data_IF_916639740755
#
_entry.id   IF_916639740755
#
_cell.length_a   1.000
_cell.length_b   1.000
_cell.length_c   1.000
_cell.angle_alpha   90.00
_cell.angle_beta   90.00
_cell.angle_gamma   90.00
#
_symmetry.space_group_name_H-M   'P 1'
#
loop_
_entity.id
_entity.type
_entity.pdbx_description
1 polymer ?
#
# COMPACT_ATOMS: atom_id res chain seq x y z
N UNK A 1 5.25 -17.65 16.34
CA UNK A 1 4.37 -16.65 16.99
C UNK A 1 3.18 -16.68 16.87
N UNK A 2 2.27 -16.07 17.47
CA UNK A 2 0.82 -16.33 17.74
C UNK A 2 0.25 -15.12 17.22
N UNK A 3 0.22 -15.14 15.79
CA UNK A 3 -0.25 -14.18 14.75
C UNK A 3 -1.69 -13.32 14.48
N UNK A 4 -2.56 -12.43 14.82
CA UNK A 4 -3.03 -11.98 14.49
C UNK A 4 -3.51 -11.20 12.91
N UNK A 5 -4.39 -11.57 11.96
CA UNK A 5 -4.30 -10.67 10.83
C UNK A 5 -5.64 -9.85 10.43
N UNK A 6 -5.78 -8.77 10.34
CA UNK A 6 -6.93 -8.07 9.89
C UNK A 6 -6.94 -7.66 8.73
N UNK A 7 -8.06 -8.12 8.08
CA UNK A 7 -8.10 -7.48 6.59
C UNK A 7 -7.04 -8.47 5.23
N UNK A 8 -8.32 -9.34 4.65
CA UNK A 8 -7.98 -9.93 4.36
C UNK A 8 -8.15 -9.27 2.14
N UNK A 9 -8.06 -8.54 2.46
CA UNK A 9 -7.82 -8.09 0.67
C UNK A 9 -6.62 -9.24 -0.64
N UNK A 10 -6.15 -8.13 -1.77
CA UNK A 10 -5.70 -9.17 -2.74
C UNK A 10 -4.30 -9.00 -1.96
N UNK A 11 -3.73 -8.32 -1.04
CA UNK A 11 -2.35 -8.12 -0.29
C UNK A 11 -2.42 -8.50 1.01
N UNK A 12 -3.66 -8.51 1.94
CA UNK A 12 -3.67 -9.13 3.00
C UNK A 12 -3.74 -10.64 3.16
N UNK A 13 -4.07 -11.03 2.45
CA UNK A 13 -4.33 -12.06 1.73
C UNK A 13 -2.89 -12.91 1.55
N UNK A 14 -2.70 -12.49 0.79
CA UNK A 14 -1.10 -13.19 0.58
C UNK A 14 -0.18 -13.07 1.35
N UNK A 15 0.16 -11.76 2.43
CA UNK A 15 0.60 -11.84 3.14
C UNK A 15 0.25 -12.90 4.32
N UNK A 16 -1.14 -13.09 5.16
CA UNK A 16 -1.13 -14.01 5.68
C UNK A 16 -1.03 -15.41 5.17
N UNK A 17 -1.31 -15.64 4.15
CA UNK A 17 -0.73 -16.70 3.88
C UNK A 17 1.13 -17.24 3.94
N UNK A 18 1.89 -16.27 3.68
CA UNK A 18 2.70 -16.42 3.71
C UNK A 18 3.99 -16.43 5.37
N UNK A 19 2.38 -15.90 5.89
CA UNK A 19 3.00 -16.41 7.63
C UNK A 19 2.52 -17.32 8.02
N UNK A 20 0.93 -18.12 7.38
CA UNK A 20 1.21 -19.56 7.74
C UNK A 20 1.93 -20.23 7.21
N UNK A 21 2.20 -20.32 5.73
CA UNK A 21 3.33 -20.91 4.99
C UNK A 21 5.05 -21.39 5.58
N UNK A 22 5.12 -20.23 6.31
CA UNK A 22 6.11 -19.97 7.50
C UNK A 22 5.99 -20.70 9.09
N UNK A 23 4.88 -21.45 9.12
CA UNK A 23 5.09 -22.05 10.41
C UNK A 23 4.20 -21.48 11.77
N UNK A 24 3.84 -20.15 11.52
CA UNK A 24 3.01 -19.50 12.72
C UNK A 24 1.79 -19.55 12.93
N UNK A 25 1.47 -19.28 13.75
CA UNK A 25 -0.16 -19.82 14.13
C UNK A 25 -0.68 -18.16 13.69
N UNK A 26 -1.83 -18.36 12.89
CA UNK A 26 -2.26 -17.08 12.61
C UNK A 26 -3.76 -17.07 12.56
N UNK A 27 -4.41 -16.05 13.42
CA UNK A 27 -6.08 -15.90 13.06
C UNK A 27 -5.89 -15.02 12.37
N UNK A 28 -7.45 -15.02 11.83
CA UNK A 28 -7.88 -14.43 10.68
C UNK A 28 -9.03 -13.64 10.63
N UNK A 29 -9.00 -12.19 10.78
CA UNK A 29 -10.00 -11.74 10.53
C UNK A 29 -10.40 -10.60 9.06
N UNK A 30 -11.65 -10.27 8.62
CA UNK A 30 -12.05 -10.04 7.41
C UNK A 30 -13.64 -9.62 7.42
N UNK A 31 -13.79 -8.57 7.25
CA UNK A 31 -15.49 -8.45 7.79
C UNK A 31 -16.22 -8.89 6.66
N UNK A 32 -16.03 -9.43 5.69
CA UNK A 32 -16.45 -10.20 4.66
C UNK A 32 -16.00 -11.83 5.03
N UNK A 33 -16.42 -12.40 5.87
CA UNK A 33 -16.47 -14.19 5.98
C UNK A 33 -15.47 -14.54 5.31
N UNK A 34 -16.13 -14.51 4.16
CA UNK A 34 -15.87 -15.96 2.90
C UNK A 34 -14.09 -15.94 1.99
N UNK A 35 -13.76 -14.66 2.75
CA UNK A 35 -11.98 -14.39 2.09
C UNK A 35 -11.89 -14.99 3.31
N UNK A 36 -11.97 -15.49 4.38
CA UNK A 36 -11.53 -15.69 5.20
C UNK A 36 -10.95 -17.82 4.99
N UNK A 37 -12.19 -18.00 4.26
CA UNK A 37 -12.23 -19.38 4.37
C UNK A 37 -11.49 -20.20 3.92
N UNK A 38 -10.85 -19.33 2.63
CA UNK A 38 -9.73 -19.94 1.48
C UNK A 38 -8.42 -19.76 2.72
N UNK A 39 -8.19 -19.43 3.69
CA UNK A 39 -6.93 -19.64 4.28
C UNK A 39 -7.21 -20.34 5.77
N UNK A 40 -8.39 -21.11 5.94
CA UNK A 40 -8.92 -21.87 7.13
C UNK A 40 -8.19 -22.91 6.50
N UNK A 41 -8.38 -23.33 5.21
CA UNK A 41 -8.03 -24.73 4.04
C UNK A 41 -6.11 -24.75 4.41
N UNK A 42 -5.49 -23.87 4.72
CA UNK A 42 -3.90 -23.46 4.92
C UNK A 42 -3.53 -23.67 6.53
N UNK A 43 -4.57 -23.75 7.27
CA UNK A 43 -4.21 -23.60 8.83
C UNK A 43 -4.40 -22.46 9.78
N UNK A 44 -5.11 -21.83 8.79
CA UNK A 44 -5.53 -19.96 9.54
C UNK A 44 -6.93 -20.39 10.06
N UNK A 45 -7.02 -19.96 11.87
CA UNK A 45 -8.51 -19.88 12.50
C UNK A 45 -8.86 -18.74 12.26
N UNK A 46 -9.94 -18.67 12.17
CA UNK A 46 -11.00 -17.93 11.93
C UNK A 46 -11.31 -17.14 12.75
N UNK A 47 -11.30 -16.29 13.67
CA UNK A 47 -12.01 -15.38 14.36
C UNK A 47 -13.02 -14.80 13.97
N UNK A 48 -13.93 -14.45 15.27
CA UNK A 48 -15.60 -13.94 14.83
C UNK A 48 -15.42 -12.76 14.75
N UNK A 49 -14.39 -11.53 15.89
CA UNK A 49 -14.19 -10.61 15.68
C UNK A 49 -12.80 -9.86 15.66
N UNK A 50 -12.76 -8.84 15.42
CA UNK A 50 -11.23 -8.23 15.68
C UNK A 50 -10.38 -8.11 17.33
N UNK A 51 -11.47 -8.28 18.34
CA UNK A 51 -10.76 -8.40 19.76
C UNK A 51 -9.49 -9.46 19.63
N UNK A 52 -10.74 -10.90 18.91
CA UNK A 52 -10.10 -12.29 18.86
C UNK A 52 -8.29 -12.19 18.23
N UNK A 53 -8.78 -11.06 16.94
CA UNK A 53 -7.00 -11.43 16.91
C UNK A 53 -6.21 -10.57 17.57
N UNK A 54 -6.98 -9.56 18.24
CA UNK A 54 -5.48 -8.70 19.09
C UNK A 54 -5.18 -9.43 20.28
N UNK A 55 -5.82 -11.09 20.47
CA UNK A 55 -4.93 -11.90 21.68
C UNK A 55 -3.80 -12.33 21.68
N UNK A 56 -2.97 -12.24 20.54
CA UNK A 56 -1.44 -12.87 20.26
C UNK A 56 -0.15 -12.09 20.74
N UNK A 57 0.68 -12.48 20.14
CA UNK A 57 2.11 -11.69 20.32
C UNK A 57 1.86 -10.78 19.42
N UNK A 58 1.44 -10.53 18.12
CA UNK A 58 1.63 -9.27 17.30
C UNK A 58 0.25 -9.27 16.37
N UNK A 59 -0.58 -8.27 16.06
CA UNK A 59 -1.79 -7.97 15.26
C UNK A 59 -1.23 -7.68 13.77
N UNK A 60 -1.72 -7.74 12.76
CA UNK A 60 -1.07 -6.86 11.42
C UNK A 60 -2.17 -6.64 10.77
N UNK A 61 -2.22 -5.25 10.75
CA UNK A 61 -3.83 -5.28 10.02
C UNK A 61 -3.30 -4.60 7.98
N UNK A 62 -3.92 -4.86 7.43
CA UNK A 62 -3.98 -4.13 6.01
C UNK A 62 -5.41 -3.60 5.21
N UNK A 63 -5.86 -2.63 5.94
CA UNK A 63 -7.28 -2.18 5.41
C UNK A 63 -7.08 -1.28 4.35
N UNK A 64 -8.11 -0.59 3.83
CA UNK A 64 -8.34 -0.02 2.50
C UNK A 64 -7.53 1.53 2.69
N UNK A 65 -8.21 2.18 3.50
CA UNK A 65 -8.20 3.17 4.29
C UNK A 65 -8.42 3.86 5.66
N UNK A 66 -8.19 4.96 5.92
CA UNK A 66 -8.72 5.58 7.31
C UNK A 66 -10.27 5.29 8.03
N UNK A 67 -11.05 5.19 7.15
CA UNK A 67 -12.23 5.20 7.37
C UNK A 67 -12.19 3.30 8.36
N UNK A 68 -11.90 2.57 6.98
CA UNK A 68 -12.09 1.46 7.66
C UNK A 68 -11.02 0.99 8.52
N UNK A 69 -9.63 1.35 8.60
CA UNK A 69 -8.92 1.09 10.19
C UNK A 69 -9.34 2.06 11.02
N UNK A 70 -10.45 3.31 11.22
CA UNK A 70 -11.39 3.62 12.78
C UNK A 70 -12.40 2.82 12.49
N UNK A 71 -13.04 2.06 12.10
CA UNK A 71 -14.20 1.17 11.99
C UNK A 71 -14.05 0.24 13.30
N UNK A 72 -13.05 -0.06 13.12
CA UNK A 72 -12.21 -1.99 13.45
C UNK A 72 -10.79 -1.52 14.78
N UNK A 73 -10.28 -0.40 14.36
CA UNK A 73 -9.63 -0.38 15.74
C UNK A 73 -9.74 1.13 16.40
N UNK A 74 -10.73 0.16 17.22
CA UNK A 74 -11.84 1.15 18.69
C UNK A 74 -11.03 1.49 19.33
N UNK A 75 -11.38 2.47 20.26
CA UNK A 75 -10.69 2.55 22.02
C UNK A 75 -11.22 1.39 22.78
N UNK A 76 -12.52 0.83 22.27
CA UNK A 76 -12.80 -0.72 23.51
C UNK A 76 -11.82 -1.61 22.61
N UNK A 77 -11.65 -1.91 21.59
CA UNK A 77 -10.81 -2.76 20.91
C UNK A 77 -9.62 -2.73 21.61
N UNK A 78 -8.97 -1.65 21.68
CA UNK A 78 -7.75 -1.43 22.44
C UNK A 78 -7.84 -1.44 24.06
N UNK A 79 -8.78 -1.53 24.28
CA UNK A 79 -9.14 -1.53 26.24
C UNK A 79 -8.69 -2.51 26.53
N UNK A 80 -9.21 -3.93 25.75
CA UNK A 80 -9.02 -5.43 26.07
C UNK A 80 -7.54 -6.03 25.50
N UNK A 81 -7.10 -5.54 24.67
CA UNK A 81 -6.16 -5.82 24.35
C UNK A 81 -5.18 -6.21 25.09
N UNK A 82 -4.02 -7.14 25.10
CA UNK A 82 -3.04 -7.68 26.11
C UNK A 82 -1.90 -6.48 25.81
N UNK A 83 -1.24 -5.91 26.79
CA UNK A 83 -0.58 -5.13 27.24
C UNK A 83 0.75 -5.47 26.59
N UNK A 84 1.80 -5.07 26.15
CA UNK A 84 3.35 -5.39 25.28
C UNK A 84 2.86 -6.23 24.37
N UNK A 85 1.45 -6.30 23.83
CA UNK A 85 0.65 -6.41 22.16
C UNK A 85 1.44 -5.33 21.47
N UNK A 86 1.79 -6.37 20.09
CA UNK A 86 2.30 -4.94 18.70
C UNK A 86 1.59 -5.14 18.03
N UNK A 87 0.97 -4.05 17.36
CA UNK A 87 0.13 -3.92 16.09
C UNK A 87 0.92 -2.99 14.82
N UNK A 88 1.40 -3.99 14.02
CA UNK A 88 2.08 -3.66 12.54
C UNK A 88 0.88 -3.33 11.99
N UNK A 89 0.38 -2.12 11.34
CA UNK A 89 -0.43 -1.93 10.26
C UNK A 89 0.63 -1.25 9.37
N UNK A 90 -0.14 -2.12 8.48
CA UNK A 90 0.96 -2.24 6.71
C UNK A 90 0.37 -1.47 5.43
N UNK A 91 -1.02 -0.85 6.28
CA UNK A 91 -1.84 -0.31 5.01
C UNK A 91 -1.42 1.49 4.81
N UNK A 92 -1.79 2.03 3.76
CA UNK A 92 -1.34 2.76 3.24
C UNK A 92 -2.49 4.07 3.87
N UNK A 93 -2.49 4.97 5.12
CA UNK A 93 -3.28 5.41 5.63
C UNK A 93 -2.34 7.18 6.06
N UNK A 94 -3.23 8.39 6.53
CA UNK A 94 -2.82 9.19 6.64
C UNK A 94 -1.57 9.45 7.51
N UNK A 95 -0.97 10.55 7.81
CA UNK A 95 -0.08 11.05 8.70
C UNK A 95 -0.49 10.88 10.00
N UNK A 96 -1.62 11.62 10.10
CA UNK A 96 -2.25 11.96 11.06
C UNK A 96 -3.10 10.81 11.79
N UNK A 97 -3.52 10.30 11.17
CA UNK A 97 -4.36 8.56 11.62
C UNK A 97 -3.08 8.14 12.48
N UNK A 98 -2.02 7.47 11.64
CA UNK A 98 -0.89 7.19 12.17
C UNK A 98 -0.63 7.86 13.57
N UNK A 99 -0.69 9.24 13.69
CA UNK A 99 -0.31 9.76 14.99
C UNK A 99 -1.34 9.11 15.86
N UNK A 100 -2.46 9.26 15.89
CA UNK A 100 -3.48 8.94 16.56
C UNK A 100 -3.43 7.43 17.16
N UNK A 101 -3.09 6.75 16.05
CA UNK A 101 -3.20 5.53 17.00
C UNK A 101 -2.08 5.25 17.81
N UNK A 102 -0.94 5.71 17.05
CA UNK A 102 0.26 6.02 17.77
C UNK A 102 0.35 6.28 19.13
N UNK A 103 -0.68 7.24 19.55
CA UNK A 103 -0.86 7.95 20.88
C UNK A 103 -2.06 6.92 21.46
N UNK A 104 -3.20 6.22 20.76
CA UNK A 104 -4.08 5.28 21.38
C UNK A 104 -3.80 4.24 22.10
N UNK A 105 -2.37 3.26 21.25
CA UNK A 105 -2.12 2.40 21.50
C UNK A 105 -1.00 2.43 22.45
N UNK A 106 -0.09 3.89 23.00
CA UNK A 106 0.33 3.63 24.09
C UNK A 106 -0.08 4.12 25.62
N UNK A 107 -0.92 5.03 25.15
CA UNK A 107 -2.40 5.00 26.79
C UNK A 107 -2.42 3.35 26.74
N UNK A 108 -2.55 2.83 26.64
CA UNK A 108 -3.04 1.13 26.82
C UNK A 108 -1.72 0.15 26.70
N UNK A 109 -0.25 1.07 26.84
CA UNK A 109 0.70 -0.11 26.93
C UNK A 109 0.68 -1.45 25.65
N UNK A 110 0.47 -0.43 24.53
CA UNK A 110 0.34 -1.51 23.24
C UNK A 110 1.43 -0.96 22.63
N UNK A 111 2.01 -1.44 21.49
CA UNK A 111 3.35 -0.81 20.74
C UNK A 111 2.54 -0.71 19.23
N UNK A 112 2.68 0.35 18.77
CA UNK A 112 2.10 0.87 17.48
C UNK A 112 3.30 0.66 16.67
N UNK A 113 3.28 0.14 15.08
CA UNK A 113 4.54 0.09 14.33
C UNK A 113 3.89 0.37 12.79
N UNK A 114 3.46 1.35 12.41
CA UNK A 114 3.37 1.60 11.30
C UNK A 114 4.70 0.92 9.78
N UNK A 115 4.02 0.23 9.45
CA UNK A 115 4.97 -0.55 8.25
C UNK A 115 4.44 -0.89 7.34
N UNK A 116 4.38 0.28 6.50
CA UNK A 116 3.40 0.39 5.09
C UNK A 116 4.47 -0.05 4.18
N UNK A 117 3.60 -0.89 3.08
CA UNK A 117 4.77 -1.76 2.22
C UNK A 117 4.92 -0.52 0.49
N UNK A 118 5.84 -0.85 0.20
CA UNK A 118 6.30 -1.00 -1.71
C UNK A 118 6.07 -2.08 -2.24
N UNK A 119 5.28 -2.77 -3.09
CA UNK A 119 5.22 -3.59 -4.06
C UNK A 119 3.60 -3.77 -4.35
N UNK A 120 3.03 -4.20 -5.70
CA UNK A 120 1.67 -4.82 -5.83
C UNK A 120 1.55 -6.81 -5.32
N UNK A 121 -0.06 -6.87 -5.28
CA UNK A 121 -0.30 -8.21 -4.58
C UNK A 121 0.74 -9.14 -5.35
N UNK A 122 1.13 -8.86 -6.28
CA UNK A 122 2.31 -10.34 -7.55
C UNK A 122 2.97 -10.24 -6.32
N UNK A 123 4.02 -9.38 -5.70
CA UNK A 123 4.82 -8.69 -4.99
C UNK A 123 4.99 -9.48 -3.87
N UNK A 124 3.57 -8.89 -2.96
CA UNK A 124 3.06 -9.57 -1.80
C UNK A 124 3.27 -11.11 -1.58
N UNK A 125 2.23 -12.18 -3.24
CA UNK A 125 2.10 -13.09 -3.26
C UNK A 125 4.12 -13.73 -2.85
N UNK A 126 4.82 -13.25 -3.42
CA UNK A 126 6.26 -13.67 -4.01
C UNK A 126 6.95 -13.65 -2.54
N UNK A 127 6.51 -12.83 -1.35
CA UNK A 127 7.30 -12.82 -0.10
C UNK A 127 8.23 -11.47 -0.58
N UNK A 128 8.23 -10.80 -1.43
CA UNK A 128 9.12 -9.63 -1.58
C UNK A 128 8.87 -8.29 -1.53
N UNK A 129 7.76 -7.68 -0.73
CA UNK A 129 7.77 -6.35 -0.52
C UNK A 129 8.98 -5.89 0.21
N UNK A 130 8.80 -4.31 0.37
CA UNK A 130 9.56 -3.71 0.70
C UNK A 130 8.96 -3.10 2.07
N UNK A 131 9.21 -3.18 2.88
CA UNK A 131 8.99 -2.82 3.99
C UNK A 131 9.39 -1.88 4.85
N UNK A 132 8.45 -0.57 4.73
CA UNK A 132 9.43 0.96 5.56
C UNK A 132 8.36 0.38 6.97
N UNK A 133 9.48 0.85 8.00
CA UNK A 133 8.84 0.32 9.19
C UNK A 133 9.44 1.94 10.21
N UNK A 134 8.42 2.16 11.03
CA UNK A 134 8.49 3.58 12.06
C UNK A 134 8.07 2.53 13.16
N UNK A 135 8.60 2.91 14.59
CA UNK A 135 8.07 2.98 15.66
C UNK A 135 9.38 2.66 16.41
N UNK A 136 8.67 1.95 17.61
CA UNK A 136 9.82 1.48 18.65
C UNK A 136 10.52 0.26 18.14
N UNK A 137 11.92 0.87 18.34
CA UNK A 137 13.01 -0.03 17.65
C UNK A 137 13.17 -1.69 18.04
N UNK A 138 12.69 -1.86 19.55
CA UNK A 138 12.87 -3.05 19.94
C UNK A 138 11.48 -4.13 19.60
N UNK A 139 9.95 -2.81 19.33
CA UNK A 139 8.83 -3.62 18.22
C UNK A 139 8.87 -3.85 17.04
N UNK A 140 9.91 -3.43 16.34
CA UNK A 140 10.43 -3.26 15.07
C UNK A 140 11.09 -4.84 14.94
N UNK A 141 12.29 -4.79 15.72
CA UNK A 141 13.43 -6.17 16.13
C UNK A 141 12.77 -7.42 16.18
N UNK A 142 11.55 -6.98 17.33
CA UNK A 142 10.50 -8.50 17.53
C UNK A 142 9.89 -8.89 15.76
N UNK A 143 9.38 -8.30 15.45
CA UNK A 143 8.76 -8.32 14.48
C UNK A 143 9.42 -8.52 12.96
N UNK A 144 10.87 -8.92 13.05
CA UNK A 144 11.41 -8.90 11.78
C UNK A 144 11.36 -9.93 11.45
N UNK A 145 11.01 -11.18 12.00
CA UNK A 145 11.24 -12.51 11.59
C UNK A 145 9.95 -12.82 10.95
N UNK A 146 9.33 -11.97 11.01
CA UNK A 146 7.93 -11.79 10.15
C UNK A 146 7.76 -11.23 9.14
N UNK A 147 8.61 -9.85 8.87
CA UNK A 147 8.90 -9.37 8.18
C UNK A 147 9.78 -9.46 6.98
N UNK A 148 10.74 -10.81 7.82
CA UNK A 148 10.98 -11.31 6.41
C UNK A 148 10.92 -12.41 5.82
N UNK A 149 9.70 -12.70 6.27
CA UNK A 149 8.38 -13.84 5.38
C UNK A 149 7.48 -12.96 4.06
N UNK A 150 7.71 -12.05 4.41
CA UNK A 150 6.78 -10.78 3.99
C UNK A 150 7.68 -10.01 2.76
N UNK A 151 8.33 -9.70 3.02
CA UNK A 151 9.82 -8.90 2.22
C UNK A 151 10.75 -8.87 1.94
N UNK A 152 11.78 -8.83 1.10
CA UNK A 152 13.07 -8.72 0.72
C UNK A 152 13.60 -7.57 2.05
N UNK A 153 13.54 -6.67 2.05
CA UNK A 153 13.70 -6.03 2.89
C UNK A 153 12.73 -5.16 3.93
N UNK A 154 13.21 -4.77 5.04
CA UNK A 154 12.47 -4.10 5.45
C UNK A 154 13.60 -2.80 6.07
N UNK A 155 12.98 -1.68 6.20
CA UNK A 155 13.91 -0.20 5.75
C UNK A 155 13.65 0.38 7.65
N UNK A 156 13.75 0.39 8.66
CA UNK A 156 13.46 1.17 9.96
C UNK A 156 14.10 2.90 9.73
N UNK A 157 12.89 4.08 9.41
CA UNK A 157 12.88 4.62 9.61
C UNK A 157 13.02 5.52 10.54
N UNK A 158 12.52 5.52 11.78
CA UNK A 158 12.51 6.26 12.77
C UNK A 158 11.79 5.50 14.01
N UNK A 159 11.59 6.32 14.97
CA UNK A 159 11.12 5.80 16.39
C UNK A 159 9.58 6.26 15.97
N UNK A 160 9.16 7.59 15.46
CA UNK A 160 7.87 7.71 15.28
C UNK A 160 6.97 7.09 13.80
N UNK A 161 6.15 6.24 14.04
CA UNK A 161 5.00 5.78 13.48
C UNK A 161 4.69 6.16 12.36
N UNK A 162 4.37 7.37 12.45
CA UNK A 162 4.25 8.11 11.28
C UNK A 162 5.28 8.53 9.86
N UNK A 163 6.18 8.59 10.81
CA UNK A 163 7.51 8.87 9.26
C UNK A 163 7.35 7.79 8.18
N UNK A 164 7.42 6.50 8.36
CA UNK A 164 6.83 5.63 7.72
C UNK A 164 5.93 5.69 6.81
N UNK A 165 4.95 6.09 6.86
CA UNK A 165 3.54 7.07 6.56
C UNK A 165 3.77 7.36 5.05
N UNK A 166 4.69 8.74 5.93
CA UNK A 166 5.11 10.48 5.18
C UNK A 166 6.31 9.71 3.98
N UNK A 167 7.30 8.21 4.57
CA UNK A 167 7.79 7.79 3.22
C UNK A 167 7.26 7.20 2.09
N UNK A 168 6.14 6.58 2.64
CA UNK A 168 5.58 6.21 1.81
C UNK A 168 4.25 6.34 0.71
N UNK A 169 4.11 8.05 1.38
CA UNK A 169 3.43 8.53 0.36
C UNK A 169 4.14 9.40 -0.12
N UNK A 170 5.16 9.96 -0.28
CA UNK A 170 6.60 10.26 -0.94
C UNK A 170 6.47 9.70 -1.99
N UNK A 171 7.01 7.76 -1.60
CA UNK A 171 7.10 7.30 -2.70
C UNK A 171 6.07 6.89 -4.01
N UNK A 172 4.47 6.65 -3.38
CA UNK A 172 3.58 6.51 -4.33
C UNK A 172 2.90 7.91 -5.05
N UNK A 173 3.43 9.45 -4.57
CA UNK A 173 3.16 10.29 -4.85
C UNK A 173 4.49 10.22 -6.24
N UNK A 174 6.06 10.22 -5.71
CA UNK A 174 6.93 10.19 -7.17
C UNK A 174 6.23 8.69 -8.32
N UNK A 175 5.63 7.63 -7.60
CA UNK A 175 5.30 6.78 -8.81
C UNK A 175 4.10 7.01 -9.82
N UNK A 176 3.29 8.05 -8.87
CA UNK A 176 2.26 8.75 -9.86
C UNK A 176 2.63 9.66 -10.87
N UNK A 177 4.10 10.32 -10.46
CA UNK A 177 4.43 11.38 -11.47
C UNK A 177 4.93 10.57 -12.23
N UNK A 178 5.72 9.45 -12.27
CA UNK A 178 6.27 8.96 -13.32
C UNK A 178 5.39 8.36 -14.37
N UNK A 179 4.47 7.65 -14.13
CA UNK A 179 3.25 7.22 -14.83
C UNK A 179 2.86 8.18 -15.68
N UNK A 180 2.68 9.64 -14.80
CA UNK A 180 2.05 10.74 -16.03
C UNK A 180 2.84 11.27 -16.53
N UNK A 181 4.11 11.67 -16.44
CA UNK A 181 4.85 12.00 -17.45
C UNK A 181 5.09 10.87 -18.77
N UNK A 182 5.15 9.67 -18.34
CA UNK A 182 5.38 8.60 -19.32
C UNK A 182 3.86 8.24 -19.83
N UNK A 183 2.60 8.90 -19.95
CA UNK A 183 1.51 8.95 -20.43
C UNK A 183 1.82 10.21 -21.62
N UNK A 184 2.25 11.74 -21.11
CA UNK A 184 2.45 12.60 -21.81
C UNK A 184 3.60 12.58 -22.91
N UNK A 185 4.94 11.67 -22.40
CA UNK A 185 5.68 11.15 -23.43
C UNK A 185 4.83 10.68 -24.37
N UNK A 186 4.14 9.25 -23.65
CA UNK A 186 3.80 8.34 -24.85
C UNK A 186 2.86 9.02 -25.92
N UNK A 187 2.25 9.89 -26.11
CA UNK A 187 0.69 11.00 -26.42
C UNK A 187 1.77 11.63 -27.64
N UNK A 188 2.94 12.55 -26.94
CA UNK A 188 3.95 13.32 -27.85
C UNK A 188 4.43 12.38 -28.77
N UNK A 189 5.15 11.37 -28.30
CA UNK A 189 5.72 10.51 -29.35
C UNK A 189 4.93 9.55 -30.13
N UNK A 190 4.01 9.20 -29.98
CA UNK A 190 2.93 8.39 -31.15
C UNK A 190 1.98 9.77 -31.67
N UNK A 191 1.96 10.68 -31.11
CA UNK A 191 1.46 12.28 -32.12
C UNK A 191 2.34 12.85 -33.18
N UNK A 192 3.81 12.26 -33.17
CA UNK A 192 4.51 12.50 -34.48
C UNK A 192 4.84 10.89 -34.79
N UNK A 193 3.93 10.19 -34.79
CA UNK A 193 4.09 8.80 -35.15
C UNK A 193 5.23 7.72 -34.83
N UNK A 194 5.94 7.77 -33.81
CA UNK A 194 6.83 7.01 -33.17
C UNK A 194 5.77 5.77 -32.38
N UNK A 195 6.65 4.67 -32.63
CA UNK A 195 6.02 3.77 -31.76
C UNK A 195 6.48 3.76 -30.44
N UNK A 196 5.68 3.80 -29.36
CA UNK A 196 5.69 3.62 -27.69
C UNK A 196 6.83 2.85 -27.88
N UNK A 197 6.80 1.50 -28.08
CA UNK A 197 8.01 0.41 -27.94
C UNK A 197 9.25 1.13 -28.34
N UNK A 198 9.53 1.91 -29.06
CA UNK A 198 10.59 1.99 -29.70
C UNK A 198 11.27 2.93 -28.82
N UNK A 199 10.23 4.20 -28.02
CA UNK A 199 10.85 5.19 -27.51
C UNK A 199 11.09 4.52 -25.61
N UNK A 200 10.26 3.66 -25.46
CA UNK A 200 10.37 2.68 -23.98
C UNK A 200 12.05 1.74 -24.58
N UNK A 201 12.47 1.49 -25.28
CA UNK A 201 13.85 1.11 -25.42
C UNK A 201 14.80 1.39 -24.75
N UNK A 202 14.33 2.77 -25.89
CA UNK A 202 15.46 4.16 -25.52
C UNK A 202 15.94 4.56 -24.24
N UNK A 203 14.78 5.10 -23.89
CA UNK A 203 14.80 5.53 -22.27
C UNK A 203 15.22 4.33 -21.43
N UNK A 204 14.79 3.21 -21.50
CA UNK A 204 14.56 2.30 -20.18
C UNK A 204 16.54 1.68 -20.66
N UNK A 205 17.01 1.98 -21.81
CA UNK A 205 18.06 1.63 -22.22
C UNK A 205 19.15 2.28 -21.17
N UNK A 206 19.14 3.37 -20.41
CA UNK A 206 19.93 4.02 -19.85
C UNK A 206 19.53 4.91 -18.81
N UNK A 207 18.56 5.86 -19.34
CA UNK A 207 18.40 7.33 -18.01
C UNK A 207 17.20 6.97 -17.38
N UNK A 208 16.19 5.59 -17.77
CA UNK A 208 14.99 5.51 -17.10
C UNK A 208 15.06 3.99 -16.82
N UNK A 209 15.80 3.60 -15.98
CA UNK A 209 16.33 2.15 -15.89
C UNK A 209 15.54 1.83 -14.91
N UNK A 210 14.93 0.75 -14.42
CA UNK A 210 13.74 0.16 -13.22
C UNK A 210 12.56 -0.28 -13.47
N UNK A 211 11.85 -0.76 -12.36
CA UNK A 211 10.87 -1.50 -12.96
C UNK A 211 9.61 -0.70 -13.00
N UNK A 212 9.87 0.80 -12.72
CA UNK A 212 8.46 1.56 -12.74
C UNK A 212 8.52 1.96 -14.32
N UNK A 213 9.46 2.59 -14.61
CA UNK A 213 9.28 2.78 -16.45
C UNK A 213 9.12 1.21 -17.40
N UNK A 214 10.02 0.24 -16.60
CA UNK A 214 9.92 -0.57 -17.73
C UNK A 214 8.44 -1.39 -17.54
N UNK A 215 7.48 -1.41 -16.73
CA UNK A 215 6.51 -2.16 -16.48
C UNK A 215 5.45 -1.21 -16.83
N UNK A 216 5.15 -0.02 -15.92
CA UNK A 216 4.31 0.28 -16.51
C UNK A 216 4.40 1.25 -18.09
N UNK A 217 5.60 1.47 -18.19
CA UNK A 217 5.78 1.95 -19.98
C UNK A 217 5.16 0.60 -20.78
N UNK A 218 5.11 -0.56 -20.51
CA UNK A 218 4.91 -2.29 -21.17
C UNK A 218 3.53 -1.91 -20.91
N UNK A 219 2.74 -1.32 -19.97
CA UNK A 219 1.16 -1.31 -19.68
C UNK A 219 0.81 -0.11 -20.84
N UNK A 220 1.45 1.10 -20.48
CA UNK A 220 1.07 1.59 -21.35
C UNK A 220 0.91 1.66 -22.73
N UNK A 221 1.99 1.16 -23.23
CA UNK A 221 2.25 0.96 -24.45
C UNK A 221 1.41 -0.14 -25.15
N UNK A 222 0.99 -1.12 -24.35
CA UNK A 222 -0.03 -2.62 -25.04
C UNK A 222 -1.50 -2.07 -24.50
N UNK A 223 -1.40 -0.74 -24.15
CA UNK A 223 -2.95 0.16 -23.58
C UNK A 223 -4.15 -1.52 -22.41
N UNK A 224 -2.53 -1.69 -21.43
CA UNK A 224 -3.47 -3.05 -21.02
C UNK A 224 -3.40 -2.58 -19.33
N UNK A 225 -4.78 -2.45 -19.19
CA UNK A 225 -5.17 -1.55 -17.99
C UNK A 225 -5.99 -2.31 -16.92
N UNK A 226 -6.13 -3.86 -17.23
CA UNK A 226 -6.63 -5.13 -16.80
C UNK A 226 -5.94 -6.09 -17.12
N UNK A 227 -6.05 -7.19 -15.96
CA UNK A 227 -6.47 -6.79 -14.56
C UNK A 227 -5.36 -5.92 -14.21
N UNK A 228 -6.26 -5.11 -13.09
CA UNK A 228 -5.41 -4.03 -12.16
C UNK A 228 -4.67 -4.55 -10.95
N UNK A 229 -3.40 -4.52 -11.01
CA UNK A 229 -2.60 -4.85 -9.41
C UNK A 229 -2.53 -3.92 -8.81
N UNK A 230 -2.84 -2.32 -9.22
CA UNK A 230 -2.88 -1.26 -8.74
C UNK A 230 -4.17 -0.10 -9.04
N UNK A 231 -5.07 -0.21 -8.65
CA UNK A 231 -6.60 0.78 -9.19
C UNK A 231 -5.97 1.82 -8.96
N UNK A 232 -6.55 2.75 -10.25
CA UNK A 232 -6.59 4.61 -10.13
C UNK A 232 -6.95 4.90 -9.11
N UNK A 233 -8.31 4.34 -8.91
CA UNK A 233 -9.06 4.64 -7.43
C UNK A 233 -7.76 4.96 -5.76
N UNK A 234 -7.47 3.59 -5.56
CA UNK A 234 -6.13 3.63 -4.94
C UNK A 234 -5.41 4.90 -4.84
N UNK A 235 -4.71 4.64 -6.47
CA UNK A 235 -3.78 5.91 -6.34
C UNK A 235 -3.92 7.30 -5.94
N UNK A 236 -5.41 7.74 -6.37
CA UNK A 236 -5.81 8.57 -6.04
C UNK A 236 -5.91 9.32 -4.53
N UNK A 237 -6.54 7.88 -3.66
CA UNK A 237 -6.65 8.13 -2.16
C UNK A 237 -5.34 8.32 -1.42
N UNK A 238 -4.06 7.68 -2.38
CA UNK A 238 -2.58 7.79 -2.21
C UNK A 238 -2.25 8.97 -2.21
N UNK A 239 -3.12 10.06 -3.42
CA UNK A 239 -2.43 11.23 -3.69
C UNK A 239 -2.82 12.40 -2.71
N UNK A 240 -4.21 12.14 -2.37
CA UNK A 240 -4.69 12.94 -1.67
C UNK A 240 -3.91 12.70 0.05
N UNK A 241 -3.84 11.79 0.32
CA UNK A 241 -3.23 11.73 1.29
C UNK A 241 -1.59 12.51 1.70
N UNK A 242 -0.79 12.37 0.38
CA UNK A 242 0.68 13.00 0.43
C UNK A 242 -0.01 14.48 0.09
N UNK A 243 -1.12 15.06 -0.49
CA UNK A 243 -1.23 16.68 -0.53
C UNK A 243 -1.35 16.88 0.56
N UNK A 244 -2.54 16.18 1.88
CA UNK A 244 -3.04 16.55 2.91
C UNK A 244 -1.78 16.39 4.07
N UNK A 245 -0.83 15.49 3.66
CA UNK A 245 0.74 15.30 4.51
C UNK A 245 1.69 17.06 4.18
N UNK A 246 1.80 17.20 2.89
CA UNK A 246 2.56 18.16 2.41
C UNK A 246 1.79 19.62 2.70
N UNK A 247 0.54 19.73 2.77
CA UNK A 247 -0.22 21.01 3.99
C UNK A 247 -0.13 20.97 4.79
N UNK A 248 0.15 20.14 5.64
CA UNK A 248 0.35 20.13 7.08
C UNK A 248 1.47 20.27 7.97
N UNK A 249 2.64 20.79 6.51
CA UNK A 249 4.06 21.17 6.78
C UNK A 249 4.03 22.10 5.84
N UNK A 250 3.17 22.79 4.95
CA UNK A 250 3.48 24.01 4.65
C UNK A 250 4.62 23.66 3.05
N UNK A 251 4.24 22.45 2.75
CA UNK A 251 4.78 22.00 1.64
C UNK A 251 4.40 21.91 0.10
N UNK A 252 4.70 22.98 -0.83
CA UNK A 252 3.76 23.21 -1.95
C UNK A 252 4.08 21.65 -2.94
N UNK A 253 3.37 21.04 -3.28
CA UNK A 253 2.76 19.56 -4.11
C UNK A 253 2.63 19.86 -5.64
N UNK A 254 2.62 21.01 -6.56
CA UNK A 254 2.49 21.02 -7.82
C UNK A 254 2.23 20.23 -8.69
N UNK A 255 3.35 18.96 -8.92
CA UNK A 255 3.36 18.02 -9.71
C UNK A 255 2.16 17.02 -9.05
N UNK A 256 2.30 17.08 -7.85
CA UNK A 256 0.94 16.03 -7.34
C UNK A 256 -0.49 16.44 -7.65
N UNK A 257 -0.71 18.00 -7.60
CA UNK A 257 -1.95 18.27 -7.86
C UNK A 257 -2.09 17.81 -9.16
N UNK A 258 -1.33 18.30 -10.10
CA UNK A 258 -1.74 17.47 -11.98
C UNK A 258 -1.98 16.15 -11.40
N UNK A 259 -0.86 15.13 -11.27
CA UNK A 259 -1.37 13.69 -10.94
C UNK A 259 -2.50 13.46 -10.46
N UNK A 260 -3.23 14.34 -9.42
CA UNK A 260 -4.29 14.01 -8.71
C UNK A 260 -5.68 14.50 -9.50
N UNK A 261 -5.06 15.80 -10.52
CA UNK A 261 -6.41 16.08 -11.16
C UNK A 261 -5.93 14.86 -12.55
N UNK A 262 -5.80 14.60 -12.89
CA UNK A 262 -5.65 13.34 -14.22
C UNK A 262 -6.26 12.05 -13.64
N UNK A 263 -5.51 11.57 -11.98
CA UNK A 263 -6.62 10.55 -11.64
C UNK A 263 -8.13 10.67 -11.09
N UNK A 264 -8.78 12.21 -10.87
CA UNK A 264 -10.01 12.69 -11.18
C UNK A 264 -10.50 12.29 -12.50
N UNK A 265 -10.14 12.68 -13.81
CA UNK A 265 -10.62 12.86 -15.30
C UNK A 265 -10.15 11.02 -15.36
N UNK A 266 -9.54 10.05 -14.80
CA UNK A 266 -9.93 8.88 -15.42
C UNK A 266 -10.91 8.44 -14.43
N UNK A 267 -10.83 8.72 -13.36
CA UNK A 267 -12.59 7.98 -12.17
C UNK A 267 -13.62 9.07 -13.12
N UNK A 268 -13.50 9.67 -13.84
CA UNK A 268 -14.89 10.39 -14.60
C UNK A 268 -15.04 9.85 -15.37
N UNK A 269 -14.31 9.37 -15.97
CA UNK A 269 -14.49 8.67 -17.24
C UNK A 269 -14.50 6.75 -17.26
N UNK A 270 -14.92 6.58 -15.51
CA UNK A 270 -14.88 4.80 -15.72
C UNK A 270 -14.04 3.97 -15.36
N UNK A 271 -13.21 4.86 -15.17
CA UNK A 271 -11.59 4.01 -15.19
C UNK A 271 -11.15 3.63 -13.85
N UNK A 272 -11.87 3.91 -12.39
CA UNK A 272 -11.56 3.97 -11.41
C UNK A 272 -10.48 2.57 -11.02
N UNK A 273 -11.18 1.58 -11.37
CA UNK A 273 -11.28 0.19 -11.39
C UNK A 273 -10.05 -0.32 -12.12
N UNK A 274 -9.47 0.29 -13.26
CA UNK A 274 -8.52 0.21 -13.78
C UNK A 274 -6.91 -0.09 -12.90
N UNK A 275 -5.98 -0.35 -13.68
CA UNK A 275 -4.53 -0.09 -13.22
C UNK A 275 -4.36 1.44 -13.27
N UNK A 276 -3.43 1.80 -12.19
CA UNK A 276 -2.73 3.16 -12.13
C UNK A 276 -2.63 3.57 -13.63
N UNK A 277 -1.86 2.56 -14.38
CA UNK A 277 -1.20 3.24 -16.00
C UNK A 277 -2.19 3.43 -16.75
N UNK A 278 -3.42 3.48 -16.22
CA UNK A 278 -4.67 4.32 -17.13
C UNK A 278 -4.49 5.79 -17.06
N UNK A 279 -3.55 6.50 -16.44
CA UNK A 279 -3.08 7.92 -16.65
C UNK A 279 -2.31 8.04 -17.84
N UNK A 280 -1.87 7.18 -18.58
CA UNK A 280 -1.38 7.30 -19.83
C UNK A 280 -2.41 7.12 -20.76
N UNK A 281 -3.42 6.62 -20.95
CA UNK A 281 -4.80 7.27 -21.72
C UNK A 281 -5.17 8.07 -21.34
N UNK A 282 -5.32 8.68 -20.18
CA UNK A 282 -5.53 10.15 -20.05
C UNK A 282 -4.92 11.38 -20.79
N UNK A 283 -3.47 10.88 -20.90
CA UNK A 283 -2.73 12.04 -21.52
C UNK A 283 -2.78 11.94 -23.34
N UNK A 284 -3.27 10.88 -23.74
CA UNK A 284 -4.09 10.69 -25.20
C UNK A 284 -5.32 10.97 -25.64
N UNK A 285 -6.31 10.66 -24.58
CA UNK A 285 -7.42 11.17 -24.61
C UNK A 285 -7.01 12.98 -24.35
N UNK A 286 -6.51 13.80 -23.65
CA UNK A 286 -6.70 15.23 -24.15
C UNK A 286 -5.62 15.68 -24.97
N UNK A 287 -4.97 14.67 -25.87
CA UNK A 287 -4.38 14.69 -27.46
C UNK A 287 -5.42 14.07 -28.35
N UNK A 288 -6.78 14.30 -28.23
CA UNK A 288 -7.64 14.01 -29.26
C UNK A 288 -7.28 12.70 -29.94
N UNK A 289 -6.83 11.41 -28.91
CA UNK A 289 -6.77 10.45 -29.79
C UNK A 289 -6.83 9.38 -29.26
#
# INVERSE_FOLDING_TARGET
MDIGFIGLGEMGAAMAENILKAGHQVRVWNRSPEKAQALAGQGAQIVATPAEAFAGDAVFSMLADDAALREVITASLLEHAPRGLIHANMATISVALAEELATAHASRGIHYVAAPVLGRSDVAAAGKLTIVAGGPAESIDRLQPIFDVLGQKTWSIGSLPQQANVMKLAANFMLGAAIETLGEAAALVTGHGLAMQDFLDVITSGLFQGSVYSGYGKLIAEQRFEPALFKARLGLKDLRLALAAADAVTTPMPVASVVRDSLIEAIAHGDGEKDFAVLGQVATRRAGR
#
